data_IF_088074105003
#
_entry.id   IF_088074105003
#
_cell.length_a   1.000
_cell.length_b   1.000
_cell.length_c   1.000
_cell.angle_alpha   90.00
_cell.angle_beta   90.00
_cell.angle_gamma   90.00
#
_symmetry.space_group_name_H-M   'P 1'
#
loop_
_entity.id
_entity.type
_entity.pdbx_description
1 polymer ?
#
# COMPACT_ATOMS: atom_id res chain seq x y z
N UNK A 1 6.40 9.00 -18.71
CA UNK A 1 7.90 8.53 -18.63
C UNK A 1 8.33 7.87 -17.08
N UNK A 2 8.66 6.32 -17.33
CA UNK A 2 8.81 5.38 -16.33
C UNK A 2 10.47 6.39 -15.67
N UNK A 3 11.05 6.77 -14.45
CA UNK A 3 12.00 7.80 -13.96
C UNK A 3 12.65 6.50 -13.63
N UNK A 4 14.46 6.18 -13.42
CA UNK A 4 15.10 5.58 -13.28
C UNK A 4 15.18 6.05 -11.94
N UNK A 5 14.63 6.96 -11.44
CA UNK A 5 15.00 7.48 -10.23
C UNK A 5 13.93 7.30 -9.23
N UNK A 6 12.63 6.19 -9.75
CA UNK A 6 11.50 5.16 -8.65
C UNK A 6 12.82 4.11 -8.04
N UNK A 7 12.20 4.13 -6.69
CA UNK A 7 12.71 2.88 -6.20
C UNK A 7 11.44 2.06 -5.58
N UNK A 8 11.02 0.93 -5.73
CA UNK A 8 11.00 0.02 -5.53
C UNK A 8 11.01 -1.16 -4.10
N UNK A 9 10.53 -1.08 -3.41
CA UNK A 9 11.05 -2.09 -1.63
C UNK A 9 9.93 -2.61 -1.85
N UNK A 10 10.47 -3.84 -1.51
CA UNK A 10 9.45 -5.28 -1.11
C UNK A 10 10.26 -5.79 0.48
N UNK A 11 8.98 -5.35 1.55
CA UNK A 11 9.17 -5.67 2.74
C UNK A 11 9.07 -6.58 3.22
N UNK A 12 7.95 -6.99 3.19
CA UNK A 12 6.74 -8.54 4.09
C UNK A 12 6.37 -8.55 2.38
N UNK A 13 6.83 -10.06 1.97
CA UNK A 13 6.72 -10.40 0.51
C UNK A 13 7.46 -10.66 -0.44
N UNK A 14 6.83 -11.01 -1.86
CA UNK A 14 7.22 -10.67 -2.77
C UNK A 14 6.43 -9.00 -3.70
N UNK A 15 5.63 -8.89 -2.82
CA UNK A 15 4.89 -7.91 -3.59
C UNK A 15 4.09 -7.56 -4.55
N UNK A 16 3.98 -6.62 -5.46
CA UNK A 16 3.85 -6.58 -6.86
C UNK A 16 4.75 -5.77 -7.64
N UNK A 17 6.25 -6.04 -7.15
CA UNK A 17 7.44 -6.19 -7.93
C UNK A 17 7.46 -6.46 -8.86
N UNK A 18 7.40 -5.74 -10.47
CA UNK A 18 7.72 -6.15 -11.67
C UNK A 18 9.37 -6.54 -11.88
N UNK A 19 10.17 -6.51 -10.99
CA UNK A 19 11.25 -6.41 -11.35
C UNK A 19 11.54 -7.97 -10.42
N UNK A 20 12.62 -8.72 -11.57
CA UNK A 20 12.86 -9.77 -11.50
C UNK A 20 14.49 -9.84 -10.35
N UNK A 21 14.85 -8.93 -9.80
CA UNK A 21 15.87 -8.71 -8.95
C UNK A 21 15.86 -7.95 -7.57
N UNK A 22 14.53 -8.41 -7.09
CA UNK A 22 14.07 -7.48 -5.71
C UNK A 22 14.64 -8.52 -4.50
N UNK A 23 14.86 -7.72 -3.55
CA UNK A 23 15.20 -8.21 -2.44
C UNK A 23 14.34 -8.58 -1.08
N UNK A 24 13.62 -9.54 -1.10
CA UNK A 24 12.28 -9.04 0.05
C UNK A 24 12.94 -9.37 1.56
N UNK A 25 12.53 -8.48 2.42
CA UNK A 25 13.61 -8.35 3.69
C UNK A 25 12.39 -9.22 4.70
N UNK A 26 11.42 -9.95 4.28
CA UNK A 26 10.55 -10.79 4.96
C UNK A 26 9.84 -11.59 4.28
N UNK A 27 10.59 -12.63 4.52
CA UNK A 27 9.72 -13.67 3.32
C UNK A 27 8.68 -14.38 3.69
N UNK A 28 8.17 -14.25 4.74
CA UNK A 28 6.89 -14.83 5.32
C UNK A 28 5.83 -13.78 5.33
N UNK A 29 5.05 -14.47 4.85
CA UNK A 29 3.34 -13.60 4.48
C UNK A 29 2.08 -14.11 5.75
N UNK A 30 2.25 -12.73 5.79
CA UNK A 30 0.59 -13.37 6.98
C UNK A 30 -0.33 -13.09 6.32
N UNK A 31 -0.95 -13.17 4.65
CA UNK A 31 -2.10 -13.17 3.97
C UNK A 31 -2.18 -11.93 3.42
N UNK A 32 -1.21 -11.01 3.48
CA UNK A 32 -1.09 -9.79 2.61
C UNK A 32 0.69 -9.25 2.00
N UNK A 33 0.74 -8.39 1.16
CA UNK A 33 2.42 -8.39 1.22
C UNK A 33 2.48 -6.64 1.85
N UNK A 34 3.71 -6.40 1.75
CA UNK A 34 3.59 -5.01 2.24
C UNK A 34 5.45 -3.99 1.40
N UNK A 35 4.96 -3.20 0.92
CA UNK A 35 6.18 -2.59 -0.23
C UNK A 35 5.95 -1.35 -0.06
N UNK A 36 7.01 -0.71 -0.39
CA UNK A 36 7.10 0.53 -0.76
C UNK A 36 7.54 1.56 -2.15
N UNK A 37 7.07 2.52 -2.18
CA UNK A 37 7.80 3.19 -3.45
C UNK A 37 8.31 4.58 -3.17
N UNK A 38 9.57 5.22 -3.09
CA UNK A 38 10.29 5.86 -2.61
C UNK A 38 10.05 6.70 -4.21
N UNK A 39 10.00 8.23 -3.98
CA UNK A 39 10.39 8.85 -5.50
C UNK A 39 10.93 10.53 -4.98
N UNK A 40 11.51 10.99 -5.80
CA UNK A 40 11.67 12.58 -6.17
C UNK A 40 10.52 13.56 -6.54
N UNK A 41 10.98 14.27 -6.68
CA UNK A 41 9.39 15.66 -6.88
C UNK A 41 9.20 15.46 -8.18
N UNK A 42 7.99 15.44 -8.69
CA UNK A 42 7.52 15.21 -10.16
C UNK A 42 7.44 13.59 -10.53
N UNK A 43 7.72 12.72 -9.59
CA UNK A 43 7.60 11.47 -10.30
C UNK A 43 6.58 10.98 -10.18
N UNK A 44 6.46 10.38 -11.48
CA UNK A 44 4.75 9.59 -11.03
C UNK A 44 4.88 7.89 -11.48
N UNK A 45 4.40 7.03 -10.93
CA UNK A 45 3.70 5.98 -11.11
C UNK A 45 2.44 5.67 -12.51
N UNK A 46 2.30 5.32 -13.46
CA UNK A 46 1.18 5.67 -14.25
C UNK A 46 0.26 4.33 -13.87
N UNK A 47 -0.79 4.08 -14.66
CA UNK A 47 -2.19 4.32 -14.50
C UNK A 47 -1.88 3.09 -14.50
N UNK A 48 -2.86 1.84 -13.29
CA UNK A 48 -2.64 0.56 -13.49
C UNK A 48 -3.81 0.43 -12.42
N UNK A 49 -4.42 -1.69 -12.27
CA UNK A 49 -5.06 -1.59 -11.40
C UNK A 49 -4.85 -2.81 -10.63
N UNK A 50 -4.92 -3.04 -9.59
CA UNK A 50 -5.10 -4.77 -8.89
C UNK A 50 -6.35 -5.51 -9.03
N UNK A 51 -6.00 -6.45 -8.55
CA UNK A 51 -6.73 -7.84 -8.58
C UNK A 51 -7.17 -8.25 -7.00
N UNK A 52 -6.44 -7.54 -6.28
CA UNK A 52 -6.01 -7.73 -4.81
C UNK A 52 -6.44 -6.22 -4.15
N UNK A 53 -6.95 -5.77 -2.91
CA UNK A 53 -6.78 -4.88 -2.30
C UNK A 53 -5.58 -4.16 -2.17
N UNK A 54 -5.78 -2.72 -2.18
CA UNK A 54 -4.04 -2.33 -1.92
C UNK A 54 -4.51 -1.18 -1.68
N UNK A 55 -3.44 -0.77 -0.43
CA UNK A 55 -3.74 -0.21 0.89
C UNK A 55 -2.29 0.78 0.70
N UNK A 56 -2.57 2.45 0.68
CA UNK A 56 -1.44 3.06 0.69
C UNK A 56 -1.63 4.04 2.11
N UNK A 57 -0.55 3.96 2.26
CA UNK A 57 0.01 5.30 3.76
C UNK A 57 1.00 6.10 3.26
N UNK A 58 1.41 7.36 3.62
CA UNK A 58 2.05 7.96 3.50
C UNK A 58 3.39 8.54 4.45
N UNK A 59 4.17 7.97 3.97
CA UNK A 59 5.26 7.62 5.36
C UNK A 59 6.08 9.28 5.41
N UNK A 60 6.14 9.69 4.14
CA UNK A 60 7.05 11.27 3.85
C UNK A 60 6.28 11.54 2.79
N UNK A 61 6.78 12.90 2.34
CA UNK A 61 6.27 13.77 1.31
C UNK A 61 5.09 14.52 1.28
N UNK A 62 4.74 14.46 -0.26
CA UNK A 62 2.95 15.26 -0.41
C UNK A 62 2.60 14.32 -1.76
N UNK A 63 1.70 13.93 -1.53
CA UNK A 63 1.00 13.12 -3.11
C UNK A 63 -0.08 12.84 -3.55
N UNK A 64 0.03 13.13 -4.75
CA UNK A 64 -1.57 13.41 -5.31
C UNK A 64 -1.67 11.63 -5.86
N UNK A 65 -2.57 10.96 -5.56
CA UNK A 65 -3.76 9.73 -5.81
C UNK A 65 -4.18 10.27 -6.92
N UNK A 66 -4.46 9.71 -7.93
CA UNK A 66 -5.21 10.44 -9.13
C UNK A 66 -5.76 8.86 -9.84
N UNK A 67 -7.54 8.97 -10.31
CA UNK A 67 -7.63 7.74 -10.99
C UNK A 67 -8.63 8.34 -12.52
N UNK A 68 -9.11 6.78 -12.87
CA UNK A 68 -10.42 6.72 -13.44
C UNK A 68 -9.03 6.47 -15.45
N UNK A 69 -10.42 5.98 -16.41
CA UNK A 69 -9.52 5.33 -17.15
C UNK A 69 -8.55 5.97 -18.02
N UNK A 70 -8.47 7.49 -18.52
CA UNK A 70 -7.67 8.54 -18.35
C UNK A 70 -6.67 9.13 -17.18
N UNK A 71 -6.83 8.80 -15.96
CA UNK A 71 -6.75 9.67 -14.72
C UNK A 71 -7.05 11.03 -14.76
N UNK A 72 -8.28 11.21 -14.65
CA UNK A 72 -9.10 12.02 -14.78
C UNK A 72 -10.33 12.26 -14.32
N UNK A 73 -11.10 11.16 -13.91
CA UNK A 73 -12.06 11.11 -12.86
C UNK A 73 -12.02 11.51 -11.57
N UNK A 74 -10.58 11.59 -10.67
CA UNK A 74 -10.41 12.25 -9.50
C UNK A 74 -9.18 12.33 -9.28
N UNK A 75 -9.20 13.45 -8.17
CA UNK A 75 -7.86 13.01 -7.89
C UNK A 75 -8.05 13.42 -6.06
N UNK A 76 -6.92 13.10 -5.44
CA UNK A 76 -6.58 13.64 -3.77
C UNK A 76 -5.28 13.69 -3.55
N UNK A 77 -4.77 14.77 -2.95
CA UNK A 77 -3.73 15.19 -2.10
C UNK A 77 -3.66 14.44 -0.71
N UNK A 78 -2.54 13.62 -0.43
CA UNK A 78 -2.30 13.03 0.94
C UNK A 78 -1.31 13.28 1.10
N UNK A 79 -0.60 13.78 2.71
CA UNK A 79 0.30 14.09 3.32
C UNK A 79 0.66 12.60 4.08
N UNK A 80 1.76 13.05 4.64
CA UNK A 80 2.64 12.05 5.70
C UNK A 80 1.31 11.69 6.62
N UNK A 81 1.14 10.44 7.08
CA UNK A 81 0.33 9.19 7.70
C UNK A 81 -1.28 9.81 7.52
N UNK A 82 -1.77 10.55 6.24
CA UNK A 82 -2.93 9.95 5.32
C UNK A 82 -2.64 8.83 5.38
N UNK A 83 -3.83 7.81 4.81
CA UNK A 83 -3.91 6.61 4.45
C UNK A 83 -5.86 6.91 3.69
N UNK A 84 -4.92 5.69 2.18
CA UNK A 84 -6.03 5.65 1.18
C UNK A 84 -6.35 4.19 0.71
N UNK A 85 -7.22 3.56 1.53
CA UNK A 85 -7.68 2.77 0.65
C UNK A 85 -8.41 2.02 -0.68
N UNK A 86 -7.70 1.67 -1.81
CA UNK A 86 -7.77 2.12 -3.05
C UNK A 86 -8.95 0.83 -3.68
N UNK A 87 -9.84 1.47 -3.64
CA UNK A 87 -11.36 0.29 -4.06
C UNK A 87 -10.55 -0.69 -5.46
N UNK A 88 -10.86 -1.80 -6.02
CA UNK A 88 -10.52 -2.69 -6.95
C UNK A 88 -11.75 -2.08 -7.85
N UNK A 89 -10.87 -2.46 -9.31
CA UNK A 89 -11.76 -1.94 -10.43
C UNK A 89 -11.61 -1.09 -10.98
N UNK A 90 -10.93 0.07 -10.11
CA UNK A 90 -10.28 1.55 -10.90
C UNK A 90 -8.41 1.09 -11.24
N UNK A 91 -8.80 2.31 -12.20
CA UNK A 91 -7.11 2.86 -12.93
C UNK A 91 -6.93 3.63 -11.96
N UNK A 92 -5.24 3.72 -11.28
CA UNK A 92 -4.74 4.95 -10.29
C UNK A 92 -3.70 4.76 -10.33
N UNK A 93 -3.40 5.49 -10.49
CA UNK A 93 -1.82 6.10 -10.41
C UNK A 93 -0.90 7.21 -9.30
N UNK A 94 -0.11 7.68 -8.99
CA UNK A 94 0.49 8.20 -7.69
C UNK A 94 1.57 9.21 -8.09
N UNK A 95 1.95 10.27 -8.00
CA UNK A 95 3.17 11.17 -7.85
C UNK A 95 3.61 11.94 -6.65
N UNK A 96 4.59 12.02 -6.45
CA UNK A 96 5.11 12.72 -5.48
C UNK A 96 4.80 14.22 -6.27
N UNK A 97 4.02 15.18 -5.35
CA UNK A 97 3.95 16.26 -5.59
C UNK A 97 4.51 17.39 -4.41
N UNK A 98 5.44 16.66 -3.91
CA UNK A 98 6.24 17.35 -2.70
C UNK A 98 7.46 18.26 -3.10
N UNK A 99 8.08 18.73 -2.39
CA UNK A 99 9.56 19.40 -2.76
C UNK A 99 10.91 18.39 -2.72
N UNK A 100 10.48 17.50 -2.29
CA UNK A 100 11.60 16.51 -1.31
C UNK A 100 10.78 15.25 -2.14
N UNK A 101 12.08 14.34 -1.63
CA UNK A 101 12.21 12.62 -1.82
C UNK A 101 11.11 12.06 -0.99
N UNK A 102 10.39 11.53 -1.25
CA UNK A 102 8.63 11.16 -0.56
C UNK A 102 8.59 9.66 -0.47
N UNK A 103 8.14 9.29 0.22
CA UNK A 103 7.90 7.70 0.81
C UNK A 103 6.79 6.99 0.65
N UNK A 104 5.41 6.39 0.34
CA UNK A 104 4.30 5.44 0.42
C UNK A 104 4.33 4.36 0.66
N UNK A 105 4.00 3.40 1.25
CA UNK A 105 3.92 2.18 1.94
C UNK A 105 2.77 1.66 1.43
N UNK A 106 2.62 0.48 0.68
CA UNK A 106 1.44 -0.34 0.26
C UNK A 106 1.64 -1.63 0.89
N UNK A 107 -0.10 -1.60 1.39
CA UNK A 107 -0.30 -3.02 1.83
C UNK A 107 -0.96 -3.84 0.41
N UNK A 108 -0.90 -4.51 0.26
CA UNK A 108 -1.47 -5.88 -0.57
C UNK A 108 -2.13 -6.87 -0.35
N UNK A 109 -3.35 -7.45 -0.44
CA UNK A 109 -3.96 -8.38 -0.11
C UNK A 109 -3.44 -9.64 -0.72
N UNK A 110 -3.41 -10.44 -0.01
CA UNK A 110 -3.33 -12.18 -0.92
C UNK A 110 -1.66 -12.18 -0.35
N UNK A 111 -1.42 -13.45 -0.33
CA UNK A 111 -0.06 -14.23 -0.48
C UNK A 111 1.13 -14.13 -1.67
N UNK A 112 -0.25 -13.42 -2.92
CA UNK A 112 0.67 -13.74 -4.45
C UNK A 112 1.44 -12.93 -4.29
N UNK A 113 2.43 -12.63 -4.85
CA UNK A 113 3.47 -12.19 -4.58
C UNK A 113 3.61 -11.16 -6.52
N UNK A 114 2.79 -10.64 -6.98
CA UNK A 114 2.16 -10.27 -8.04
C UNK A 114 0.60 -10.09 -8.14
N UNK A 115 -0.04 -10.03 -7.25
CA UNK A 115 -1.37 -9.22 -7.29
C UNK A 115 -2.03 -8.84 -8.39
N UNK A 116 -1.61 -9.65 -10.29
CA UNK A 116 -2.26 -9.55 -11.08
C UNK A 116 -2.06 -7.55 -11.13
N UNK A 117 -1.39 -7.42 -11.65
CA UNK A 117 -0.70 -5.70 -11.79
C UNK A 117 -1.63 -5.50 -13.24
N UNK A 118 -2.59 -4.64 -13.73
CA UNK A 118 -3.06 -4.44 -14.95
C UNK A 118 -2.52 -3.16 -15.23
N UNK A 119 -2.23 -2.80 -16.11
CA UNK A 119 -1.51 -1.37 -16.76
C UNK A 119 -2.98 -1.05 -17.96
N UNK A 120 -3.28 0.29 -17.90
CA UNK A 120 -4.35 0.80 -18.72
C UNK A 120 -3.79 0.75 -20.09
N UNK A 121 -4.86 0.95 -20.92
CA UNK A 121 -4.08 0.13 -22.11
C UNK A 121 -3.22 1.44 -22.99
N UNK A 122 -3.78 2.47 -22.60
CA UNK A 122 -2.28 3.99 -23.19
C UNK A 122 -1.22 3.84 -22.69
N UNK A 123 -1.16 2.84 -21.33
CA UNK A 123 0.37 2.75 -20.66
C UNK A 123 0.94 1.74 -21.05
N UNK A 124 0.38 0.51 -21.64
CA UNK A 124 0.87 -0.59 -22.30
C UNK A 124 1.85 -0.33 -23.68
N UNK A 125 0.80 0.68 -24.19
CA UNK A 125 1.15 1.46 -25.96
C UNK A 125 2.60 2.44 -25.69
N UNK A 126 1.99 3.36 -24.20
CA UNK A 126 3.24 3.95 -24.32
C UNK A 126 4.61 3.65 -23.93
N UNK A 127 4.93 2.61 -22.98
CA UNK A 127 5.30 1.49 -22.75
C UNK A 127 7.01 0.68 -23.62
N UNK A 128 5.62 0.60 -24.85
CA UNK A 128 6.24 -0.03 -26.43
C UNK A 128 6.58 0.95 -26.94
N UNK A 129 6.52 2.09 -26.64
CA UNK A 129 7.08 2.92 -27.74
C UNK A 129 8.48 3.70 -26.80
N UNK A 130 8.46 3.14 -25.42
CA UNK A 130 9.80 3.38 -25.06
C UNK A 130 10.66 1.70 -24.80
N UNK A 131 10.34 0.69 -25.56
CA UNK A 131 11.01 -0.22 -25.43
C UNK A 131 10.63 -1.67 -24.11
N UNK A 132 9.47 -0.94 -23.56
CA UNK A 132 9.33 -1.65 -22.71
C UNK A 132 8.01 -2.70 -22.88
N UNK A 133 8.37 -4.06 -22.06
CA UNK A 133 7.23 -5.03 -22.53
C UNK A 133 6.53 -5.43 -21.23
N UNK A 134 5.23 -5.36 -20.84
CA UNK A 134 4.75 -6.18 -19.63
C UNK A 134 4.24 -6.94 -20.48
N UNK A 135 4.99 -8.14 -19.42
CA UNK A 135 4.78 -9.85 -19.69
C UNK A 135 3.30 -10.01 -19.00
N UNK A 136 3.02 -11.07 -19.50
CA UNK A 136 1.61 -12.31 -19.00
C UNK A 136 2.12 -12.07 -17.84
N UNK A 137 3.32 -12.47 -17.68
CA UNK A 137 3.63 -13.24 -15.87
C UNK A 137 4.00 -12.29 -14.91
N UNK A 138 3.50 -10.64 -15.42
CA UNK A 138 3.26 -9.69 -14.41
C UNK A 138 4.69 -9.03 -14.53
N UNK A 139 5.97 -9.94 -14.92
CA UNK A 139 7.30 -9.18 -15.01
C UNK A 139 7.46 -8.21 -15.88
N UNK A 140 8.46 -6.93 -16.10
CA UNK A 140 8.38 -5.79 -17.22
C UNK A 140 9.49 -6.61 -17.56
N UNK A 141 10.16 -6.02 -18.99
CA UNK A 141 11.27 -6.35 -19.73
C UNK A 141 12.00 -5.56 -20.71
N UNK A 142 12.78 -4.70 -20.28
CA UNK A 142 13.62 -3.47 -20.95
C UNK A 142 13.96 -3.54 -21.83
N UNK A 143 13.99 -3.68 -23.26
CA UNK A 143 15.19 -3.67 -24.24
C UNK A 143 16.57 -2.68 -24.19
N UNK A 144 16.24 -1.79 -23.81
CA UNK A 144 17.46 -1.07 -23.61
C UNK A 144 18.44 -1.55 -22.70
N UNK A 145 17.72 -2.25 -21.39
CA UNK A 145 18.85 -3.31 -21.12
C UNK A 145 19.03 -4.57 -21.59
N UNK A 146 18.86 -4.72 -22.64
CA UNK A 146 18.82 -6.29 -23.38
C UNK A 146 18.27 -7.30 -22.64
N UNK A 147 17.26 -7.11 -21.68
CA UNK A 147 16.11 -7.84 -21.45
C UNK A 147 15.07 -7.58 -22.04
N UNK A 148 15.33 -9.12 -23.04
CA UNK A 148 14.16 -9.48 -24.28
C UNK A 148 13.02 -10.87 -23.33
N UNK A 149 12.08 -11.02 -23.91
CA UNK A 149 10.52 -11.18 -23.31
C UNK A 149 11.02 -12.88 -24.16
N UNK A 150 11.12 -14.00 -22.80
CA UNK A 150 11.33 -15.41 -22.80
C UNK A 150 10.09 -15.47 -23.60
N UNK A 151 10.61 -16.53 -24.76
CA UNK A 151 9.60 -17.60 -25.68
C UNK A 151 8.78 -18.18 -25.53
N UNK A 152 8.41 -18.31 -23.93
CA UNK A 152 7.65 -19.21 -23.02
C UNK A 152 6.49 -18.07 -22.46
N UNK A 153 6.54 -16.99 -22.72
CA UNK A 153 5.92 -15.58 -21.96
C UNK A 153 5.15 -14.33 -23.33
N UNK A 154 3.90 -14.88 -23.24
CA UNK A 154 3.34 -13.65 -24.14
C UNK A 154 3.17 -11.87 -22.99
N UNK A 155 3.32 -11.48 -24.29
CA UNK A 155 3.23 -10.12 -23.91
C UNK A 155 1.53 -10.13 -23.08
N UNK A 156 1.62 -9.02 -22.22
CA UNK A 156 -0.04 -8.70 -21.07
C UNK A 156 -0.63 -8.27 -22.04
N UNK A 157 -1.70 -9.13 -22.11
CA UNK A 157 -2.66 -8.68 -23.22
C UNK A 157 -3.67 -7.29 -23.17
N UNK A 158 -4.03 -6.99 -23.99
CA UNK A 158 -4.79 -5.02 -23.49
C UNK A 158 -6.02 -5.82 -23.11
N UNK A 159 -6.49 -5.05 -22.34
CA UNK A 159 -7.75 -4.98 -21.93
C UNK A 159 -8.72 -4.96 -22.98
N UNK A 160 -10.01 -5.92 -22.95
CA UNK A 160 -11.31 -5.47 -24.13
C UNK A 160 -12.00 -4.17 -23.86
N UNK A 161 -12.81 -3.78 -24.45
CA UNK A 161 -13.56 -2.72 -24.32
C UNK A 161 -14.70 -3.12 -23.49
N UNK A 162 -14.91 -4.32 -23.36
CA UNK A 162 -15.99 -4.45 -22.29
C UNK A 162 -15.69 -4.73 -20.84
N UNK A 163 -13.90 -5.27 -20.61
CA UNK A 163 -13.49 -5.09 -19.23
C UNK A 163 -13.39 -3.58 -18.85
N UNK A 164 -13.07 -2.99 -19.55
CA UNK A 164 -13.00 -1.34 -19.60
C UNK A 164 -13.98 -1.09 -19.72
N UNK A 165 -15.30 -0.91 -19.91
CA UNK A 165 -16.81 -0.15 -19.61
C UNK A 165 -17.38 -0.97 -18.17
N UNK A 166 -16.62 -1.72 -17.84
CA UNK A 166 -16.54 -1.68 -15.96
C UNK A 166 -16.22 -1.66 -14.96
N UNK A 167 -14.83 -0.66 -15.45
CA UNK A 167 -13.39 -0.35 -14.70
C UNK A 167 -14.66 1.22 -14.28
N UNK A 168 -14.36 1.33 -13.02
CA UNK A 168 -14.89 2.40 -12.12
C UNK A 168 -14.46 4.07 -12.58
N UNK A 169 -14.92 4.97 -12.97
CA UNK A 169 -14.82 6.58 -12.94
C UNK A 169 -15.75 7.62 -11.91
N UNK A 170 -15.36 6.74 -10.41
CA UNK A 170 -16.01 7.66 -9.64
C UNK A 170 -15.70 9.18 -9.68
N UNK A 171 -16.19 9.84 -8.88
CA UNK A 171 -16.22 11.51 -8.60
C UNK A 171 -15.29 11.83 -7.26
N UNK A 172 -14.81 12.58 -6.99
CA UNK A 172 -14.07 12.52 -5.44
C UNK A 172 -14.63 12.65 -4.01
N UNK A 173 -15.99 13.41 -4.51
CA UNK A 173 -16.89 12.95 -3.38
C UNK A 173 -17.60 11.78 -3.05
N UNK A 174 -17.33 10.72 -3.95
CA UNK A 174 -17.98 9.35 -3.67
C UNK A 174 -16.30 8.55 -3.15
N UNK A 175 -14.97 8.87 -3.55
CA UNK A 175 -14.16 8.32 -3.06
C UNK A 175 -13.46 8.75 -2.32
N UNK A 176 -13.15 10.17 -1.83
CA UNK A 176 -12.41 10.85 -0.34
C UNK A 176 -13.31 10.71 1.33
N UNK A 177 -14.24 10.37 0.75
CA UNK A 177 -14.77 10.39 2.24
C UNK A 177 -15.47 8.99 2.59
N UNK A 178 -15.08 7.85 1.78
CA UNK A 178 -15.61 6.43 2.09
C UNK A 178 -14.16 5.97 2.25
N UNK A 179 -13.33 6.22 1.88
CA UNK A 179 -11.93 5.33 1.59
C UNK A 179 -10.48 6.12 1.64
N UNK A 180 -10.58 7.15 2.32
CA UNK A 180 -9.77 7.90 2.38
C UNK A 180 -9.61 8.54 4.00
N UNK A 181 -8.79 8.22 5.27
CA UNK A 181 -8.88 8.62 6.42
C UNK A 181 -7.18 9.59 6.34
N UNK A 182 -7.95 11.06 6.94
CA UNK A 182 -6.87 11.82 7.37
C UNK A 182 -6.13 11.48 8.66
N UNK A 183 -5.04 11.80 8.60
CA UNK A 183 -4.09 12.21 9.96
C UNK A 183 -4.47 12.43 10.73
N UNK A 184 -4.95 13.90 10.53
CA UNK A 184 -5.30 14.90 12.12
C UNK A 184 -6.92 14.08 12.46
N UNK A 185 -7.58 13.72 11.67
CA UNK A 185 -9.20 12.99 12.29
C UNK A 185 -8.58 11.73 13.50
N UNK A 186 -7.39 11.10 12.67
CA UNK A 186 -7.26 9.44 13.55
C UNK A 186 -6.30 10.19 14.46
N UNK A 187 -5.86 11.01 14.83
CA UNK A 187 -4.95 11.28 15.97
C UNK A 187 -6.36 11.61 17.14
N UNK A 188 -7.37 12.53 16.38
CA UNK A 188 -8.37 13.30 17.52
C UNK A 188 -8.99 11.91 17.94
N UNK A 189 -9.25 10.57 16.87
CA UNK A 189 -9.99 9.36 17.22
C UNK A 189 -9.31 8.71 17.67
N UNK A 190 -7.83 8.07 18.24
CA UNK A 190 -7.35 7.62 18.58
C UNK A 190 -6.85 8.05 20.41
N UNK A 191 -6.98 9.11 21.13
CA UNK A 191 -6.89 9.69 21.94
C UNK A 191 -6.92 9.16 23.39
N UNK A 192 -7.97 7.69 23.30
CA UNK A 192 -8.13 6.50 24.18
C UNK A 192 -7.83 5.02 23.91
N UNK A 193 -7.24 5.38 23.14
CA UNK A 193 -6.25 4.27 22.34
C UNK A 193 -6.36 3.79 20.61
N UNK A 194 -6.14 2.44 20.20
CA UNK A 194 -6.39 2.26 19.41
C UNK A 194 -7.53 2.33 18.45
N UNK A 195 -7.54 2.91 17.18
CA UNK A 195 -8.70 3.09 16.76
C UNK A 195 -8.32 2.62 14.89
N UNK A 196 -9.46 1.51 14.73
CA UNK A 196 -10.03 0.87 13.81
C UNK A 196 -9.66 1.79 12.55
N UNK A 197 -8.87 1.79 11.96
CA UNK A 197 -8.97 2.51 10.57
C UNK A 197 -9.86 1.56 9.51
N UNK A 198 -9.43 0.77 8.98
CA UNK A 198 -9.76 -0.01 7.81
C UNK A 198 -10.41 -1.58 8.83
N UNK A 199 -11.68 -1.64 8.30
CA UNK A 199 -11.96 -2.81 8.95
C UNK A 199 -13.66 -3.33 9.23
N UNK A 200 -14.59 -3.72 10.25
CA UNK A 200 -16.06 -4.19 9.92
C UNK A 200 -16.15 -3.00 10.72
N UNK A 201 -15.46 -2.33 11.90
CA UNK A 201 -16.02 -1.41 12.51
C UNK A 201 -15.06 -0.13 12.12
N UNK A 202 -14.08 -0.48 10.93
CA UNK A 202 -12.89 0.94 11.06
C UNK A 202 -13.76 1.99 10.35
N UNK A 203 -13.47 3.32 10.67
CA UNK A 203 -13.52 4.39 9.66
C UNK A 203 -14.12 4.24 8.06
N UNK A 204 -12.88 3.25 7.53
CA UNK A 204 -13.16 2.75 6.18
C UNK A 204 -13.73 1.36 6.17
N UNK A 205 -15.14 1.34 5.50
CA UNK A 205 -15.60 -0.18 6.27
C UNK A 205 -14.84 -1.09 5.05
N UNK A 206 -13.93 -2.15 5.60
CA UNK A 206 -14.10 -3.52 4.37
C UNK A 206 -13.11 -4.49 5.18
N UNK A 207 -13.23 -5.44 4.26
CA UNK A 207 -12.68 -7.24 4.98
C UNK A 207 -11.84 -7.39 3.70
N UNK A 208 -10.11 -6.90 3.61
CA UNK A 208 -9.63 -7.14 2.59
C UNK A 208 -8.59 -8.41 2.79
N UNK A 209 -9.33 -9.16 4.25
CA UNK A 209 -8.48 -10.26 4.57
C UNK A 209 -6.95 -9.44 5.60
N UNK A 210 -7.04 -8.51 5.75
CA UNK A 210 -6.23 -7.77 7.12
C UNK A 210 -7.07 -6.43 7.40
N UNK A 211 -7.19 -5.80 8.68
CA UNK A 211 -7.07 -4.69 9.50
C UNK A 211 -6.49 -4.00 9.32
N UNK A 212 -6.92 -2.81 9.73
CA UNK A 212 -5.66 -1.33 9.98
C UNK A 212 -5.88 -0.72 11.51
N UNK A 213 -5.07 -0.48 12.42
CA UNK A 213 -5.43 0.12 13.49
C UNK A 213 -4.35 1.51 13.36
N UNK A 214 -4.80 2.32 14.10
CA UNK A 214 -3.77 3.61 14.05
C UNK A 214 -3.93 3.79 15.80
N UNK A 215 -2.49 3.79 15.99
CA UNK A 215 -1.92 3.74 17.50
C UNK A 215 -1.63 5.36 17.75
N UNK A 216 -1.89 6.25 18.54
CA UNK A 216 -1.15 7.20 18.83
C UNK A 216 -1.16 7.36 20.80
N UNK A 217 -0.47 8.49 20.39
CA UNK A 217 -0.62 9.42 22.24
C UNK A 217 0.67 8.63 22.93
N UNK A 218 0.71 9.17 24.45
CA UNK A 218 1.53 9.04 25.41
C UNK A 218 1.20 7.55 25.85
N UNK A 219 0.03 6.97 26.07
CA UNK A 219 -0.37 5.61 26.86
C UNK A 219 0.51 4.39 26.48
N UNK A 220 1.37 4.06 27.43
CA UNK A 220 1.63 2.65 27.27
C UNK A 220 0.55 1.60 26.87
N UNK A 221 0.40 0.53 25.58
CA UNK A 221 0.12 -0.04 25.40
C UNK A 221 0.65 -1.57 25.33
N UNK A 222 -0.13 -2.85 26.05
CA UNK A 222 0.59 -4.05 26.56
C UNK A 222 -0.77 -4.90 25.63
N UNK A 223 -0.09 -5.51 25.07
CA UNK A 223 -0.83 -6.68 23.66
C UNK A 223 -1.05 -7.83 24.24
N UNK A 224 -1.95 -8.36 24.66
CA UNK A 224 -1.76 -9.97 24.33
C UNK A 224 -1.65 -10.45 23.58
N UNK A 225 -1.26 -11.91 23.53
CA UNK A 225 -1.28 -13.01 22.14
C UNK A 225 -2.27 -12.87 21.64
N UNK A 226 -2.55 -12.94 20.43
CA UNK A 226 -3.38 -12.97 19.32
C UNK A 226 -3.18 -14.48 18.36
N UNK A 227 -4.10 -14.87 17.87
CA UNK A 227 -4.07 -15.55 16.34
C UNK A 227 -3.16 -15.48 15.51
N UNK A 228 -2.94 -13.71 15.46
CA UNK A 228 -3.02 -13.35 14.45
C UNK A 228 -1.19 -12.53 13.80
N UNK A 229 -0.97 -12.55 12.87
CA UNK A 229 0.02 -11.87 13.04
C UNK A 229 0.09 -10.58 12.77
N UNK A 230 0.27 -9.61 13.22
CA UNK A 230 0.57 -8.49 13.50
C UNK A 230 1.84 -8.07 12.74
N UNK A 231 1.55 -6.81 11.77
CA UNK A 231 2.83 -5.71 11.72
C UNK A 231 2.87 -4.21 12.38
N UNK A 232 3.77 -3.50 12.88
CA UNK A 232 3.91 -1.92 13.33
C UNK A 232 4.65 -1.64 12.42
N UNK A 233 4.12 -0.56 12.22
CA UNK A 233 5.18 0.53 11.20
C UNK A 233 4.51 1.65 11.67
N UNK A 234 5.51 2.18 12.54
CA UNK A 234 6.10 3.55 13.07
C UNK A 234 5.71 4.55 12.18
N UNK A 235 4.90 5.95 12.05
CA UNK A 235 5.00 7.32 10.83
C UNK A 235 5.15 8.55 11.81
N UNK A 236 5.29 8.54 13.03
CA UNK A 236 5.59 9.34 13.83
C UNK A 236 6.47 9.00 14.70
N UNK A 237 7.24 9.83 15.38
CA UNK A 237 8.14 9.76 16.60
C UNK A 237 9.00 8.31 16.69
N UNK A 238 9.10 7.60 17.98
CA UNK A 238 9.88 6.63 18.19
C UNK A 238 9.16 5.85 19.68
N UNK A 239 8.94 4.75 19.26
CA UNK A 239 8.47 3.46 20.13
C UNK A 239 9.17 3.08 20.97
N UNK A 240 9.37 2.19 21.68
CA UNK A 240 10.00 1.42 22.86
C UNK A 240 9.21 0.26 22.99
N UNK A 241 9.60 -1.19 22.15
CA UNK A 241 8.87 -2.24 22.22
C UNK A 241 9.74 -3.42 22.35
N UNK A 242 9.02 -3.34 23.64
CA UNK A 242 9.26 -4.89 24.72
C UNK A 242 8.13 -6.05 24.60
N UNK A 243 9.31 -7.40 24.26
CA UNK A 243 9.12 -8.48 23.77
C UNK A 243 9.81 -9.90 24.54
N UNK A 244 9.65 -10.73 25.00
CA UNK A 244 10.20 -11.54 25.46
C UNK A 244 11.25 -11.54 26.46
N UNK A 245 11.57 -10.11 27.30
CA UNK A 245 12.33 -9.80 27.74
C UNK A 245 13.36 -9.07 27.06
N UNK A 246 13.54 -8.78 25.78
CA UNK A 246 14.06 -8.11 24.88
C UNK A 246 13.24 -6.60 24.32
N UNK A 247 14.09 -5.58 24.25
CA UNK A 247 13.68 -4.07 24.00
C UNK A 247 14.34 -3.57 22.59
N UNK A 248 13.37 -3.18 21.60
CA UNK A 248 13.89 -2.52 20.59
C UNK A 248 13.49 -0.97 20.66
N UNK A 249 14.23 0.10 19.74
CA UNK A 249 13.91 0.88 19.82
C UNK A 249 13.44 1.38 17.74
N UNK A 250 12.22 1.55 17.59
CA UNK A 250 11.70 1.67 16.50
C UNK A 250 10.85 3.04 16.18
N UNK A 251 11.03 3.39 14.91
CA UNK A 251 11.14 4.82 14.29
C UNK A 251 10.37 5.18 13.03
N UNK A 252 10.16 5.64 12.27
CA UNK A 252 9.67 5.98 11.04
C UNK A 252 10.16 5.47 9.92
N UNK A 253 9.51 4.20 9.18
CA UNK A 253 10.42 3.59 8.18
C UNK A 253 10.52 2.16 8.99
N UNK A 254 11.07 2.08 10.14
CA UNK A 254 10.99 0.87 10.49
C UNK A 254 9.62 -0.12 10.35
N UNK A 255 9.96 -1.61 10.22
CA UNK A 255 9.10 -2.38 10.27
C UNK A 255 8.76 -3.34 11.40
N UNK A 256 8.09 -3.20 12.01
CA UNK A 256 8.01 -5.14 13.27
C UNK A 256 7.39 -5.97 12.57
N UNK A 257 7.83 -7.17 12.60
CA UNK A 257 6.75 -8.44 12.37
C UNK A 257 6.29 -8.99 13.29
N UNK A 258 5.57 -9.75 13.91
CA UNK A 258 5.41 -10.41 15.24
C UNK A 258 4.86 -11.59 14.65
N UNK A 259 5.20 -13.02 15.21
CA UNK A 259 4.35 -14.18 14.78
C UNK A 259 3.13 -14.16 15.50
N UNK A 260 1.76 -15.10 15.47
CA UNK A 260 0.71 -15.29 16.33
C UNK A 260 0.92 -15.68 17.59
N UNK A 261 0.54 -15.83 18.35
CA UNK A 261 0.71 -16.09 19.72
C UNK A 261 1.43 -14.90 20.54
N UNK A 262 2.16 -14.05 19.74
CA UNK A 262 3.28 -12.88 20.97
C UNK A 262 2.23 -11.86 21.34
N UNK A 263 2.91 -12.10 22.18
CA UNK A 263 2.51 -10.55 23.53
C UNK A 263 3.54 -9.78 22.94
N UNK A 264 3.73 -7.95 23.56
CA UNK A 264 4.50 -7.40 23.51
C UNK A 264 3.79 -5.91 24.29
N UNK A 265 4.81 -5.07 24.52
CA UNK A 265 4.63 -3.92 25.31
C UNK A 265 5.42 -3.01 24.23
N UNK A 266 4.63 -1.83 24.42
CA UNK A 266 4.52 -0.80 23.07
C UNK A 266 4.06 0.52 24.03
N UNK A 267 5.70 1.53 24.33
CA UNK A 267 5.52 2.74 24.92
C UNK A 267 6.04 3.50 23.91
N UNK A 268 5.83 4.74 24.44
CA UNK A 268 6.31 6.13 23.59
C UNK A 268 7.71 6.01 24.20
N UNK A 269 9.11 6.20 23.57
CA UNK A 269 10.42 6.58 23.89
C UNK A 269 11.01 8.00 23.73
N UNK A 270 9.52 8.67 23.53
CA UNK A 270 10.17 10.29 23.63
C UNK A 270 9.37 11.12 24.02
N UNK A 271 9.08 12.21 24.27
CA UNK A 271 7.77 13.53 24.54
C UNK A 271 7.17 14.06 23.26
N UNK A 272 6.17 14.51 23.10
CA UNK A 272 5.34 15.24 22.04
C UNK A 272 4.96 13.95 21.45
N UNK A 273 4.82 14.03 19.88
CA UNK A 273 3.26 13.14 19.11
C UNK A 273 4.03 11.97 18.50
N UNK A 274 3.87 10.50 18.73
CA UNK A 274 3.68 9.97 18.48
C UNK A 274 2.63 8.91 17.52
N UNK A 275 2.95 8.21 16.35
CA UNK A 275 2.04 7.50 15.78
C UNK A 275 2.35 6.08 14.88
N UNK A 276 1.49 5.13 14.95
CA UNK A 276 1.89 4.29 14.14
C UNK A 276 0.61 3.39 13.19
N UNK A 277 0.93 3.04 12.63
CA UNK A 277 -0.04 1.95 11.68
C UNK A 277 0.43 0.69 12.46
N UNK A 278 -1.16 -0.63 13.08
CA UNK A 278 -0.83 -1.66 13.10
C UNK A 278 -1.67 -2.14 12.34
N UNK A 279 -0.73 -3.54 11.51
CA UNK A 279 -1.69 -3.86 10.58
C UNK A 279 -1.90 -5.93 11.44
N UNK A 280 -3.16 -5.93 11.34
CA UNK A 280 -3.03 -7.63 11.44
C UNK A 280 -3.61 -8.53 10.68
N UNK A 281 -3.69 -9.31 10.16
CA UNK A 281 -4.10 -10.34 9.37
C UNK A 281 -5.75 -10.69 10.42
N UNK A 282 -6.67 -10.80 8.78
CA UNK A 282 -7.71 -11.56 9.51
C UNK A 282 -8.24 -12.94 8.96
N UNK A 283 -9.01 -13.69 9.29
CA UNK A 283 -9.55 -15.29 8.62
C UNK A 283 -10.65 -14.96 7.92
N UNK A 284 -10.66 -13.23 7.69
CA UNK A 284 -12.07 -13.30 7.26
C UNK A 284 -11.94 -12.12 6.03
N UNK A 285 -11.96 -12.52 4.69
CA UNK A 285 -12.36 -11.57 3.39
C UNK A 285 -13.40 -12.00 2.86
N UNK A 286 -13.62 -10.36 2.42
CA UNK A 286 -14.84 -10.56 1.78
C UNK A 286 -14.50 -10.31 0.28
N UNK A 287 -12.93 -10.65 -0.12
CA UNK A 287 -12.65 -10.74 -1.44
C UNK A 287 -12.39 -8.92 -1.65
N UNK A 288 -11.46 -8.52 -2.56
CA UNK A 288 -11.10 -7.45 -2.57
C UNK A 288 -12.77 -6.57 -2.98
N UNK A 289 -12.35 -5.27 -2.60
CA UNK A 289 -13.49 -4.41 -2.53
C UNK A 289 -13.42 -3.56 -4.06
N UNK A 290 -14.57 -3.96 -4.62
CA UNK A 290 -14.92 -3.29 -5.44
C UNK A 290 -15.82 -2.02 -5.40
N UNK A 291 -15.79 -1.06 -6.15
CA UNK A 291 -16.48 0.07 -6.68
C UNK A 291 -17.91 0.02 -6.59
N UNK A 292 -18.32 -0.91 -7.09
CA UNK A 292 -19.51 -0.99 -7.16
C UNK A 292 -20.34 -1.55 -5.94
N UNK A 293 -19.86 -2.25 -5.35
CA UNK A 293 -20.35 -3.00 -4.12
C UNK A 293 -20.91 -2.35 -3.16
N UNK A 294 -22.19 -2.12 -3.50
CA UNK A 294 -22.89 -1.67 -2.56
C UNK A 294 -23.55 -2.29 -1.41
#
# INVERSE_FOLDING_TARGET
PGSDQKENFTIIGGGVSESSNQHVHIKDTPGFNIGAAGQPPKCRNSLHSHRTAEVFFVLSGRWRFFWGRWGNAGEVILEAGDIFNIPTGMFRGFENIGADYGMIMAILGGDDAGGGVIWAPQVIEDAKAHGLVLGENGKLYDSKKNEALPEDVAPMPLMTDEHLALMAEPAVCDVVPRWVARYLNLLALSSDGPTEVIGENGQIFDRPGFKVDFVSGQAAMSEVPTPFFTVLMPIKGYWRLSQNGQENHVGPGDTVFLQPDTGYDLNPAMSGEVALYRIQNTNDSAGPSWWKRS
#
